data_IF_744212706378
#
_entry.id   IF_744212706378
#
_cell.length_a   1.000
_cell.length_b   1.000
_cell.length_c   1.000
_cell.angle_alpha   90.00
_cell.angle_beta   90.00
_cell.angle_gamma   90.00
#
_symmetry.space_group_name_H-M   'P 1'
#
loop_
_entity.id
_entity.type
_entity.pdbx_description
1 polymer ?
#
# COMPACT_ATOMS: atom_id res chain seq x y z
N UNK A 1 22.79 46.07 43.06
CA UNK A 1 23.44 45.06 42.78
C UNK A 1 23.41 44.40 41.26
N UNK A 2 24.70 44.58 40.90
CA UNK A 2 25.32 44.13 39.40
C UNK A 2 25.39 42.82 39.19
N UNK A 3 24.98 42.60 38.28
CA UNK A 3 25.45 41.10 37.24
C UNK A 3 24.67 40.30 36.95
N UNK A 4 24.81 39.30 35.98
CA UNK A 4 25.84 39.80 34.96
C UNK A 4 24.97 38.63 33.65
N UNK A 5 25.29 38.97 32.62
CA UNK A 5 24.76 37.94 31.01
C UNK A 5 25.46 36.11 31.28
N UNK A 6 24.45 35.59 30.60
CA UNK A 6 25.46 34.29 29.69
C UNK A 6 24.72 33.77 28.91
N UNK A 7 24.28 33.69 27.79
CA UNK A 7 24.88 33.13 26.25
C UNK A 7 25.40 31.77 26.96
N UNK A 8 24.43 30.68 26.84
CA UNK A 8 24.60 29.50 26.46
C UNK A 8 23.73 28.95 25.13
N UNK A 9 24.27 29.45 24.06
CA UNK A 9 23.73 28.48 23.22
C UNK A 9 24.30 27.40 23.59
N UNK A 10 23.42 26.08 23.71
CA UNK A 10 23.05 24.70 22.94
C UNK A 10 22.42 24.13 22.04
N UNK A 11 22.87 24.61 20.53
CA UNK A 11 22.35 24.20 19.23
C UNK A 11 22.64 22.48 19.39
N UNK A 12 21.77 22.15 18.81
CA UNK A 12 21.97 20.28 18.21
C UNK A 12 21.06 19.61 18.95
N UNK A 13 20.17 19.02 18.45
CA UNK A 13 20.18 17.97 17.44
C UNK A 13 19.00 18.37 16.61
N UNK A 14 19.64 19.06 15.48
CA UNK A 14 19.39 18.85 14.14
C UNK A 14 19.20 17.52 13.34
N UNK A 15 18.27 16.44 13.30
CA UNK A 15 18.39 15.40 12.77
C UNK A 15 17.54 15.84 11.41
N UNK A 16 18.45 15.72 10.32
CA UNK A 16 18.43 16.60 9.14
C UNK A 16 17.38 15.61 8.43
N UNK A 17 15.67 16.71 8.48
CA UNK A 17 15.20 16.91 7.55
C UNK A 17 16.02 17.47 5.88
N UNK A 18 16.78 16.92 5.54
CA UNK A 18 17.47 17.75 4.39
C UNK A 18 16.69 18.57 3.23
N UNK A 19 15.19 19.01 3.37
CA UNK A 19 14.38 19.51 2.27
C UNK A 19 13.14 20.06 3.51
N UNK A 20 13.06 21.22 3.73
CA UNK A 20 12.52 21.88 3.96
C UNK A 20 11.14 21.96 2.55
N UNK A 21 10.14 20.93 2.77
CA UNK A 21 8.90 21.42 1.42
C UNK A 21 8.55 20.41 0.61
N UNK A 22 9.25 19.25 0.53
CA UNK A 22 9.03 17.64 0.21
C UNK A 22 7.30 17.34 -0.03
N UNK A 23 6.44 18.22 0.09
CA UNK A 23 4.96 17.57 -0.04
C UNK A 23 5.46 15.73 -0.73
N UNK A 24 5.20 14.85 0.08
CA UNK A 24 5.20 13.54 -0.30
C UNK A 24 4.15 12.88 -1.08
N UNK A 25 4.75 13.21 -2.54
CA UNK A 25 3.54 12.95 -3.41
C UNK A 25 3.73 11.48 -3.49
N UNK A 26 2.69 10.74 -3.43
CA UNK A 26 2.21 9.59 -3.92
C UNK A 26 2.65 8.61 -5.05
N UNK A 27 3.25 7.70 -4.93
CA UNK A 27 3.77 7.12 -6.20
C UNK A 27 3.11 5.85 -6.24
N UNK A 28 2.56 5.73 -7.64
CA UNK A 28 2.04 5.15 -8.25
C UNK A 28 2.90 3.68 -8.88
N UNK A 29 2.59 2.74 -8.97
CA UNK A 29 3.63 1.60 -9.69
C UNK A 29 2.36 0.60 -10.61
N UNK A 30 2.24 0.53 -11.54
CA UNK A 30 1.34 -0.07 -12.71
C UNK A 30 1.69 -1.59 -12.67
N UNK A 31 0.94 -2.56 -12.33
CA UNK A 31 1.55 -3.85 -12.58
C UNK A 31 0.76 -4.76 -13.74
N UNK A 32 1.31 -4.58 -14.99
CA UNK A 32 0.67 -5.42 -16.13
C UNK A 32 1.14 -6.87 -16.24
N UNK A 33 0.38 -7.52 -17.21
CA UNK A 33 0.31 -9.12 -17.70
C UNK A 33 0.83 -9.02 -19.18
N UNK A 34 1.69 -9.49 -19.81
CA UNK A 34 1.85 -10.22 -21.38
C UNK A 34 2.00 -11.37 -21.19
N UNK A 35 1.85 -11.86 -22.91
CA UNK A 35 1.76 -13.17 -23.09
C UNK A 35 0.27 -13.82 -22.57
N UNK A 36 0.09 -14.45 -21.35
CA UNK A 36 -0.86 -15.15 -20.95
C UNK A 36 -1.16 -15.07 -19.83
N UNK A 37 -2.56 -15.25 -19.49
CA UNK A 37 -2.73 -14.99 -17.76
C UNK A 37 -2.50 -16.40 -17.35
N UNK A 38 -3.00 -16.31 -15.55
CA UNK A 38 -2.28 -17.15 -14.21
C UNK A 38 -0.91 -17.26 -14.48
N UNK A 39 -0.27 -16.08 -14.47
CA UNK A 39 1.56 -16.25 -14.40
C UNK A 39 1.32 -15.75 -12.58
N UNK A 40 0.62 -15.66 -12.47
CA UNK A 40 0.77 -15.21 -10.65
C UNK A 40 1.24 -13.74 -10.68
N UNK A 41 0.50 -12.61 -11.31
CA UNK A 41 0.47 -11.31 -11.48
C UNK A 41 -0.11 -10.84 -9.58
N UNK A 42 -0.64 -11.08 -9.35
CA UNK A 42 -1.43 -11.02 -8.44
C UNK A 42 -0.81 -11.06 -6.85
N UNK A 43 -0.13 -12.19 -6.93
CA UNK A 43 0.97 -12.43 -6.17
C UNK A 43 2.27 -11.87 -5.93
N UNK A 44 2.91 -12.13 -7.36
CA UNK A 44 4.20 -10.80 -7.24
C UNK A 44 3.85 -9.52 -7.11
N UNK A 45 3.11 -8.73 -7.53
CA UNK A 45 2.38 -7.31 -7.25
C UNK A 45 2.54 -7.45 -5.60
N UNK A 46 1.66 -8.62 -4.62
CA UNK A 46 1.30 -8.27 -3.16
C UNK A 46 2.91 -8.68 -2.37
N UNK A 47 3.57 -9.66 -2.79
CA UNK A 47 5.09 -9.56 -2.86
C UNK A 47 5.98 -8.47 -2.84
N UNK A 48 5.82 -7.36 -3.70
CA UNK A 48 6.57 -6.11 -3.81
C UNK A 48 6.27 -5.34 -2.95
N UNK A 49 4.56 -5.22 -2.71
CA UNK A 49 3.85 -4.72 -1.37
C UNK A 49 4.49 -4.63 -0.23
N UNK A 50 4.55 -6.25 0.16
CA UNK A 50 5.17 -6.46 1.46
C UNK A 50 6.67 -6.26 1.40
N UNK A 51 7.08 -6.20 0.49
CA UNK A 51 9.18 -5.87 0.33
C UNK A 51 8.66 -3.91 0.42
N UNK A 52 8.26 -3.71 0.07
CA UNK A 52 7.97 -1.80 0.18
C UNK A 52 7.54 -1.85 1.54
N UNK A 53 6.36 -2.53 2.27
CA UNK A 53 5.83 -2.12 3.74
C UNK A 53 7.26 -2.45 4.53
N UNK A 54 8.14 -3.67 4.30
CA UNK A 54 9.02 -3.69 5.01
C UNK A 54 10.18 -3.00 5.16
N UNK A 55 10.56 -2.08 4.13
CA UNK A 55 11.11 -0.86 4.31
C UNK A 55 10.67 0.51 4.98
N UNK A 56 9.72 0.17 5.62
CA UNK A 56 9.36 1.70 6.16
C UNK A 56 8.43 2.28 5.21
N UNK A 57 7.98 2.20 4.44
CA UNK A 57 6.96 2.86 3.10
C UNK A 57 5.43 2.36 3.73
N UNK A 58 4.52 3.63 3.80
CA UNK A 58 2.84 3.33 3.61
C UNK A 58 2.86 2.39 2.10
N UNK A 59 1.99 1.96 2.26
CA UNK A 59 1.73 0.95 0.59
C UNK A 59 -0.11 0.76 1.25
N UNK A 60 -0.64 1.08 -0.12
CA UNK A 60 -2.01 0.42 -0.58
C UNK A 60 -1.38 -0.37 -1.98
N UNK A 61 -3.13 -1.08 -1.98
CA UNK A 61 -2.94 -1.59 -3.21
C UNK A 61 -4.46 -1.95 -4.11
N UNK A 62 -4.34 -1.57 -4.91
CA UNK A 62 -5.90 -2.28 -6.26
C UNK A 62 -5.74 -2.50 -7.00
N UNK A 63 -6.78 -3.45 -7.20
CA UNK A 63 -7.13 -4.68 -8.24
C UNK A 63 -7.93 -3.59 -9.12
N UNK A 64 -7.63 -3.71 -10.70
CA UNK A 64 -8.98 -3.51 -11.73
C UNK A 64 -9.09 -4.79 -12.64
N UNK A 65 -10.39 -4.98 -11.93
CA UNK A 65 -10.56 -6.49 -13.18
C UNK A 65 -11.51 -5.52 -14.17
N UNK A 66 -11.04 -6.21 -15.74
CA UNK A 66 -11.67 -5.67 -16.65
C UNK A 66 -13.32 -6.28 -17.08
N UNK A 67 -13.54 -7.10 -15.76
CA UNK A 67 -14.72 -8.07 -15.90
C UNK A 67 -16.16 -6.78 -16.29
N UNK A 68 -17.45 -7.26 -16.55
CA UNK A 68 -18.69 -5.96 -16.82
C UNK A 68 -19.42 -6.05 -15.47
N UNK A 69 -18.75 -7.69 -14.62
CA UNK A 69 -19.94 -7.55 -12.61
C UNK A 69 -19.23 -6.26 -12.53
N UNK A 70 -20.60 -5.61 -12.10
CA UNK A 70 -20.51 -4.35 -10.64
C UNK A 70 -19.51 -4.84 -9.71
N UNK A 71 -19.40 -6.10 -9.02
CA UNK A 71 -18.72 -6.96 -8.20
C UNK A 71 -19.13 -8.92 -8.33
N UNK A 72 -18.32 -9.13 -7.71
CA UNK A 72 -18.21 -10.72 -8.00
C UNK A 72 -19.61 -11.24 -7.23
N UNK A 73 -20.20 -10.23 -6.43
CA UNK A 73 -20.86 -11.48 -5.80
C UNK A 73 -22.30 -12.34 -6.67
N UNK A 74 -22.14 -12.64 -7.84
CA UNK A 74 -23.26 -12.85 -8.73
C UNK A 74 -21.89 -13.79 -9.57
N UNK A 75 -20.79 -14.26 -8.88
CA UNK A 75 -20.20 -14.97 -10.03
C UNK A 75 -20.43 -16.43 -9.35
N UNK A 76 -20.22 -17.48 -9.90
CA UNK A 76 -19.83 -18.77 -9.29
C UNK A 76 -18.67 -19.22 -8.64
N UNK A 77 -18.52 -19.35 -7.28
CA UNK A 77 -17.10 -19.19 -6.82
C UNK A 77 -16.57 -20.51 -6.98
N UNK A 78 -17.36 -21.72 -7.29
CA UNK A 78 -16.50 -23.03 -7.92
C UNK A 78 -16.18 -22.97 -9.09
N UNK A 79 -16.27 -21.72 -9.96
CA UNK A 79 -15.84 -21.55 -11.36
C UNK A 79 -14.75 -20.18 -11.51
N UNK A 80 -14.96 -19.25 -10.52
CA UNK A 80 -14.36 -17.90 -10.84
C UNK A 80 -13.22 -17.72 -9.20
N UNK A 81 -13.10 -18.31 -8.38
CA UNK A 81 -13.00 -18.42 -7.37
C UNK A 81 -13.66 -17.39 -6.07
N UNK A 82 -13.15 -17.49 -4.75
CA UNK A 82 -13.97 -16.89 -3.48
C UNK A 82 -14.25 -16.17 -4.21
N UNK A 83 -15.45 -15.26 -3.20
CA UNK A 83 -15.48 -13.14 -3.28
C UNK A 83 -14.97 -13.32 -1.54
N UNK A 84 -13.92 -11.92 -2.10
CA UNK A 84 -13.34 -11.78 -0.87
C UNK A 84 -14.25 -10.44 -0.61
N UNK A 85 -14.59 -10.52 0.97
CA UNK A 85 -15.09 -9.32 1.62
C UNK A 85 -14.40 -7.95 2.83
N UNK A 86 -14.61 -7.32 2.26
CA UNK A 86 -13.04 -6.06 3.07
C UNK A 86 -14.22 -5.67 4.30
N UNK A 87 -13.51 -5.41 5.08
CA UNK A 87 -14.73 -4.60 6.38
C UNK A 87 -15.53 -3.54 6.55
N UNK A 88 -15.44 -3.02 5.37
CA UNK A 88 -17.04 -1.83 5.46
C UNK A 88 -17.28 -2.57 4.47
N UNK A 89 -17.70 -4.44 3.96
CA UNK A 89 -18.61 -4.81 3.26
C UNK A 89 -18.40 -5.08 2.08
N UNK A 90 -17.59 -4.55 1.36
CA UNK A 90 -17.21 -4.60 -0.30
C UNK A 90 -17.25 -6.19 -0.72
N UNK A 91 -17.92 -6.59 -1.87
CA UNK A 91 -17.59 -7.51 -2.35
C UNK A 91 -16.79 -8.05 -3.14
N UNK A 92 -15.52 -8.15 -3.07
CA UNK A 92 -14.25 -8.12 -4.24
C UNK A 92 -13.51 -9.22 -4.63
N UNK A 93 -12.77 -8.93 -5.77
CA UNK A 93 -12.13 -10.06 -6.10
C UNK A 93 -10.66 -10.56 -4.96
N UNK A 94 -10.65 -12.14 -5.00
CA UNK A 94 -9.76 -12.86 -4.16
C UNK A 94 -8.71 -12.37 -3.89
N UNK A 95 -8.14 -11.86 -5.01
CA UNK A 95 -6.54 -10.62 -5.33
C UNK A 95 -6.53 -9.64 -3.91
N UNK A 96 -7.75 -9.11 -3.78
CA UNK A 96 -7.56 -8.14 -2.56
C UNK A 96 -7.20 -9.01 -0.71
N UNK A 97 -7.81 -9.81 -0.69
CA UNK A 97 -7.41 -10.83 -0.07
C UNK A 97 -5.93 -10.82 0.24
N UNK A 98 -5.02 -11.54 -1.02
CA UNK A 98 -4.05 -11.37 -1.05
C UNK A 98 -3.19 -10.23 -0.55
N UNK A 99 -3.36 -8.90 -1.03
CA UNK A 99 -3.05 -7.46 -1.04
C UNK A 99 -3.22 -7.52 0.87
N UNK A 100 -4.35 -8.02 1.07
CA UNK A 100 -4.31 -7.37 3.18
C UNK A 100 -3.43 -8.65 3.85
N UNK A 101 -2.92 -9.64 3.23
CA UNK A 101 -2.56 -10.72 3.86
C UNK A 101 -0.56 -10.57 3.81
N UNK A 102 -0.62 -9.90 2.79
CA UNK A 102 0.79 -9.29 2.45
C UNK A 102 1.32 -8.16 3.06
N UNK A 103 0.04 -7.28 2.72
CA UNK A 103 0.39 -6.07 3.76
C UNK A 103 0.07 -5.76 5.41
N UNK A 104 -0.58 -6.87 6.08
CA UNK A 104 -0.56 -7.15 7.17
C UNK A 104 -1.49 -5.32 7.46
N UNK A 105 -2.61 -5.23 6.69
CA UNK A 105 -3.49 -4.60 6.90
C UNK A 105 -4.80 -4.44 6.00
N UNK A 106 -5.97 -4.21 6.70
CA UNK A 106 -7.15 -3.94 6.12
C UNK A 106 -6.76 -2.94 5.42
N UNK A 107 -7.54 -3.26 3.86
CA UNK A 107 -7.44 -2.07 2.49
C UNK A 107 -9.27 -1.43 2.74
#
# INVERSE_FOLDING_TARGET
>A
MIGSNSVVQRSNSRVNSRFPGSSKTTKHIFVTGGVASSLGKGLTASSLGHLLRARGLSVTMQKLDPYLNVDPGTMNPFQHGEVFVTNDGAETDLDVGHYERFLDEDL
#
